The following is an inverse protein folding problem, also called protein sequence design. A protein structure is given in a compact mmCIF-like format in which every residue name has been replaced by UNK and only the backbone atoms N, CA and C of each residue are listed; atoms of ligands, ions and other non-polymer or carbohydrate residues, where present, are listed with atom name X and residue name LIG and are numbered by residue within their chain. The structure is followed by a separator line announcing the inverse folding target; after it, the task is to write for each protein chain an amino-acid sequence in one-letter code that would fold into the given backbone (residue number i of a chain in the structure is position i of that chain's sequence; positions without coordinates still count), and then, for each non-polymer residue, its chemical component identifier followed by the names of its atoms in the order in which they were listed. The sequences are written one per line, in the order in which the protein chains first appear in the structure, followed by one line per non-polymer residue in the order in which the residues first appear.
data_IF_233721012200
#
_entry.id   IF_233721012200
#
_cell.length_a   1.000
_cell.length_b   1.000
_cell.length_c   1.000
_cell.angle_alpha   90.00
_cell.angle_beta   90.00
_cell.angle_gamma   90.00
#
_symmetry.space_group_name_H-M   'P 1'
#
loop_
_entity.id
_entity.type
_entity.pdbx_description
1 polymer ?
#
# COMPACT_ATOMS: atom_id res chain seq x y z
N UNK A 1 -6.12 -0.33 6.47
CA UNK A 1 -7.74 0.14 7.54
C UNK A 1 -7.34 -0.23 8.95
N UNK A 2 -7.82 0.80 9.29
CA UNK A 2 -7.62 1.57 10.99
C UNK A 2 -8.85 1.18 11.21
N UNK A 3 -9.04 1.17 12.22
CA UNK A 3 -10.20 1.20 13.37
C UNK A 3 -9.74 1.53 15.15
N UNK A 4 -10.83 1.60 15.84
CA UNK A 4 -11.10 1.64 17.26
C UNK A 4 -9.75 0.88 17.92
N UNK A 5 -8.96 1.79 18.98
CA UNK A 5 -7.79 0.40 19.27
C UNK A 5 -8.10 -0.17 19.96
N UNK A 6 -7.64 -1.73 19.79
CA UNK A 6 -8.46 -2.92 20.31
C UNK A 6 -7.18 -3.14 21.53
N UNK A 7 -7.64 -2.73 22.78
CA UNK A 7 -6.55 -3.08 23.78
C UNK A 7 -6.27 -4.38 24.34
N UNK A 8 -7.03 -5.10 24.08
CA UNK A 8 -6.75 -6.52 23.61
C UNK A 8 -5.83 -6.83 23.09
N UNK A 9 -5.68 -6.59 21.87
CA UNK A 9 -4.38 -6.60 21.24
C UNK A 9 -3.34 -6.39 21.13
N UNK A 10 -2.08 -5.17 22.63
CA UNK A 10 -1.35 -5.53 23.20
C UNK A 10 -0.07 -6.29 24.02
N UNK A 11 -0.53 -7.44 23.47
CA UNK A 11 0.00 -9.12 24.11
C UNK A 11 0.70 -9.67 22.87
N UNK A 12 1.99 -9.78 23.15
CA UNK A 12 2.42 -10.87 22.05
C UNK A 12 2.16 -12.33 21.84
N UNK A 13 0.67 -12.62 21.83
CA UNK A 13 -0.41 -13.67 21.78
C UNK A 13 -1.00 -13.19 20.81
N UNK A 14 -1.36 -14.04 19.55
CA UNK A 14 -2.18 -13.39 18.19
C UNK A 14 -3.84 -13.49 18.73
N UNK A 15 -4.64 -13.18 18.75
CA UNK A 15 -6.34 -13.75 18.92
C UNK A 15 -6.44 -15.07 18.38
N UNK A 16 -6.68 -16.14 19.25
CA UNK A 16 -6.44 -17.56 19.00
C UNK A 16 -7.87 -17.36 17.59
N UNK A 17 -8.99 -16.55 17.55
CA UNK A 17 -9.87 -16.57 16.91
C UNK A 17 -9.29 -16.64 15.18
N UNK A 18 -8.94 -15.15 15.15
CA UNK A 18 -8.19 -15.27 13.95
C UNK A 18 -6.85 -16.13 13.72
N UNK A 19 -5.92 -15.89 14.05
CA UNK A 19 -4.74 -17.17 13.68
C UNK A 19 -5.51 -18.63 13.42
N UNK A 20 -6.68 -19.02 14.05
CA UNK A 20 -7.50 -20.49 13.77
C UNK A 20 -8.04 -20.13 12.30
N UNK A 21 -8.26 -19.19 11.82
CA UNK A 21 -9.51 -18.71 10.94
C UNK A 21 -8.42 -18.75 9.99
N UNK A 22 -7.27 -17.92 9.87
CA UNK A 22 -6.15 -17.64 8.88
C UNK A 22 -5.25 -18.84 8.45
N UNK A 23 -4.92 -19.94 9.54
CA UNK A 23 -4.00 -21.00 9.66
C UNK A 23 -3.81 -21.92 8.34
N UNK A 24 -5.19 -21.96 7.68
CA UNK A 24 -4.86 -22.66 6.35
C UNK A 24 -4.45 -21.97 4.92
N UNK A 25 -4.33 -20.80 4.86
CA UNK A 25 -4.31 -19.90 3.91
C UNK A 25 -3.10 -19.23 4.10
N UNK A 26 -2.89 -18.76 5.80
CA UNK A 26 -1.97 -17.80 5.75
C UNK A 26 -1.30 -18.86 6.82
N UNK A 27 -0.42 -20.01 6.62
CA UNK A 27 0.48 -20.77 7.40
C UNK A 27 1.56 -20.25 8.41
N UNK A 28 2.08 -19.14 7.50
CA UNK A 28 3.17 -18.54 8.67
C UNK A 28 2.58 -17.02 9.09
N UNK A 29 3.51 -17.79 10.87
CA UNK A 29 2.92 -16.77 11.53
C UNK A 29 4.46 -16.14 12.47
N UNK A 30 4.30 -14.53 12.43
CA UNK A 30 5.43 -14.36 12.93
C UNK A 30 5.00 -12.97 13.82
N UNK A 31 5.86 -12.70 15.15
CA UNK A 31 5.49 -11.07 15.66
C UNK A 31 6.51 -10.35 15.21
N UNK A 32 5.89 -8.95 14.69
CA UNK A 32 6.75 -7.63 14.31
C UNK A 32 6.62 -7.05 15.57
N UNK A 33 7.51 -6.17 15.87
CA UNK A 33 7.74 -5.45 17.25
C UNK A 33 8.46 -3.59 16.85
N UNK A 34 7.48 -2.74 17.02
CA UNK A 34 7.39 -1.87 16.24
C UNK A 34 8.03 -1.21 17.84
N UNK A 35 9.23 0.25 17.31
CA UNK A 35 9.41 1.07 18.56
C UNK A 35 9.58 2.17 17.92
N UNK A 36 8.71 2.88 18.67
CA UNK A 36 8.62 4.23 18.23
C UNK A 36 9.03 5.33 19.26
N UNK A 37 10.14 6.20 19.02
CA UNK A 37 10.11 7.14 19.47
C UNK A 37 9.35 8.65 19.49
N UNK A 38 8.85 9.08 20.32
CA UNK A 38 8.16 10.09 20.33
C UNK A 38 8.41 11.25 21.55
N UNK A 39 7.86 11.96 21.30
CA UNK A 39 8.01 13.42 22.59
C UNK A 39 7.48 12.70 23.96
N UNK A 40 6.38 12.05 23.69
CA UNK A 40 5.87 11.19 25.18
C UNK A 40 6.94 10.31 25.61
N UNK A 41 8.37 9.52 25.19
CA UNK A 41 9.01 8.58 25.10
C UNK A 41 8.98 7.40 24.48
N UNK A 42 9.00 5.64 24.41
CA UNK A 42 9.29 5.19 23.51
C UNK A 42 7.87 4.38 24.00
N UNK A 43 7.43 3.97 22.68
CA UNK A 43 6.08 3.19 22.59
C UNK A 43 6.13 1.88 21.41
N UNK A 44 5.93 0.81 21.96
CA UNK A 44 5.98 -0.53 21.32
C UNK A 44 4.53 -0.74 21.09
N UNK A 45 4.66 -1.18 19.99
CA UNK A 45 3.23 -1.88 19.31
C UNK A 45 3.90 -3.27 18.76
N UNK A 46 2.82 -4.12 18.90
CA UNK A 46 3.05 -5.34 18.28
C UNK A 46 1.86 -5.84 16.92
N UNK A 47 2.61 -6.39 16.00
CA UNK A 47 2.12 -6.58 14.81
C UNK A 47 2.11 -8.13 14.61
N UNK A 48 0.85 -9.01 14.26
CA UNK A 48 0.92 -10.45 14.07
C UNK A 48 0.57 -10.21 12.86
N UNK A 49 1.95 -11.02 11.82
CA UNK A 49 1.80 -11.07 10.68
C UNK A 49 1.77 -12.51 9.99
N UNK A 50 0.72 -12.91 9.52
CA UNK A 50 0.11 -13.66 9.15
C UNK A 50 0.80 -14.02 7.41
N UNK A 51 1.28 -15.13 6.87
CA UNK A 51 2.09 -15.16 5.75
C UNK A 51 1.50 -16.12 4.79
N UNK A 52 1.85 -16.05 3.37
CA UNK A 52 1.45 -16.97 2.55
C UNK A 52 2.47 -16.85 1.36
N UNK A 53 3.77 -17.88 1.35
CA UNK A 53 4.27 -17.77 0.49
C UNK A 53 4.14 -17.74 -0.41
N UNK A 54 3.55 -18.99 -0.97
CA UNK A 54 3.11 -19.34 -2.62
C UNK A 54 2.02 -18.03 -3.10
N UNK A 55 1.12 -17.53 -2.48
CA UNK A 55 0.50 -16.17 -3.17
C UNK A 55 1.36 -15.01 -2.86
N UNK A 56 2.51 -15.06 -2.40
CA UNK A 56 3.53 -13.69 -1.84
C UNK A 56 2.42 -12.28 -1.18
N UNK A 57 1.84 -13.06 0.03
CA UNK A 57 0.57 -12.40 0.09
C UNK A 57 0.33 -11.98 2.19
N UNK A 58 0.55 -11.05 2.83
CA UNK A 58 0.21 -11.40 3.86
C UNK A 58 -0.85 -10.82 4.35
N UNK A 59 -1.27 -10.85 5.66
CA UNK A 59 -2.17 -9.74 6.46
C UNK A 59 -1.56 -9.83 8.03
N UNK A 60 -1.71 -8.51 8.19
CA UNK A 60 -0.94 -7.52 9.35
C UNK A 60 -2.04 -7.31 10.35
N UNK A 61 -1.97 -7.68 11.44
CA UNK A 61 -3.35 -7.02 12.38
C UNK A 61 -2.50 -6.55 13.52
N UNK A 62 -1.90 -5.15 13.89
CA UNK A 62 -2.04 -4.49 15.37
C UNK A 62 -3.29 -3.87 16.31
N UNK A 63 -2.51 -3.32 16.94
CA UNK A 63 -4.31 -2.63 18.42
C UNK A 63 -5.16 -1.84 17.45
N UNK A 64 -4.80 -1.43 16.32
CA UNK A 64 -5.61 -0.47 15.70
C UNK A 64 -5.30 -0.86 14.06
N UNK A 65 -5.06 -1.40 13.50
CA UNK A 65 -4.66 -1.57 12.22
C UNK A 65 -4.89 -3.12 11.15
N UNK A 66 -5.65 -3.42 10.78
CA UNK A 66 -5.32 -4.18 9.74
C UNK A 66 -5.00 -4.28 8.58
N UNK A 67 -4.00 -4.85 8.11
CA UNK A 67 -3.32 -4.55 6.12
C UNK A 67 -3.40 -5.81 5.81
N UNK A 68 -3.50 -5.30 4.64
CA UNK A 68 -3.71 -6.48 3.57
C UNK A 68 -2.43 -6.54 2.66
N UNK A 69 -1.28 -7.16 2.26
CA UNK A 69 -0.79 -6.80 1.17
C UNK A 69 -0.32 -8.39 0.43
N UNK A 70 -0.27 -7.72 -0.84
CA UNK A 70 0.38 -8.64 -2.03
C UNK A 70 1.43 -8.00 -2.92
N UNK A 71 2.58 -8.67 -2.47
CA UNK A 71 3.72 -8.75 -4.49
C UNK A 71 3.43 -9.67 -5.60
N UNK A 72 2.34 -10.60 -5.81
CA UNK A 72 1.56 -10.60 -6.41
C UNK A 72 0.10 -10.19 -6.86
N UNK A 73 0.11 -8.82 -7.36
CA UNK A 73 -1.41 -8.46 -8.01
C UNK A 73 -1.64 -8.65 -9.31
N UNK A 74 -2.79 -9.33 -9.62
CA UNK A 74 -3.27 -9.99 -10.67
C UNK A 74 -4.29 -9.07 -11.10
N UNK A 75 -5.41 -8.33 -10.79
CA UNK A 75 -6.59 -7.43 -10.59
C UNK A 75 -7.20 -6.91 -9.95
N UNK A 76 -7.96 -5.47 -9.91
CA UNK A 76 -8.07 -5.11 -8.48
C UNK A 76 -9.52 -5.84 -7.76
N UNK A 77 -10.20 -6.39 -8.69
CA UNK A 77 -11.07 -7.33 -8.35
C UNK A 77 -10.83 -8.67 -7.47
N UNK A 78 -9.98 -9.48 -7.58
CA UNK A 78 -8.79 -10.46 -7.01
C UNK A 78 -8.25 -9.65 -5.84
N UNK A 79 -7.81 -8.35 -5.30
CA UNK A 79 -7.09 -7.89 -4.71
C UNK A 79 -8.27 -7.64 -3.26
N UNK A 80 -9.32 -6.91 -4.14
CA UNK A 80 -10.59 -6.65 -3.63
C UNK A 80 -11.10 -7.41 -2.93
N UNK A 81 -11.57 -8.65 -3.61
CA UNK A 81 -12.20 -10.12 -2.71
C UNK A 81 -11.36 -10.50 -1.79
N UNK A 82 -9.70 -10.27 -1.86
CA UNK A 82 -8.86 -10.96 -0.87
C UNK A 82 -9.08 -9.99 0.44
N UNK A 83 -8.66 -8.52 0.30
CA UNK A 83 -9.16 -7.36 1.38
C UNK A 83 -10.40 -7.94 2.15
N UNK A 84 -11.78 -8.12 1.14
CA UNK A 84 -13.34 -8.09 1.80
C UNK A 84 -13.00 -9.40 3.19
N UNK A 85 -12.38 -10.66 2.55
CA UNK A 85 -12.34 -11.82 3.30
C UNK A 85 -11.53 -12.05 4.14
N UNK A 86 -9.90 -11.23 4.39
CA UNK A 86 -9.57 -10.70 5.56
C UNK A 86 -10.06 -10.16 6.67
N UNK A 87 -10.90 -8.84 6.01
CA UNK A 87 -11.76 -8.30 7.19
C UNK A 87 -13.00 -9.07 7.23
N UNK A 88 -13.46 -10.17 7.11
CA UNK A 88 -14.53 -11.25 7.30
C UNK A 88 -13.89 -11.54 7.97
N UNK A 89 -13.03 -12.28 8.05
CA UNK A 89 -12.04 -13.22 9.17
C UNK A 89 -11.68 -12.73 10.36
N UNK A 90 -11.59 -11.25 10.30
CA UNK A 90 -11.29 -10.71 11.41
C UNK A 90 -12.18 -9.95 12.33
N UNK A 91 -13.24 -10.20 11.52
CA UNK A 91 -14.70 -9.33 11.86
C UNK A 91 -14.80 -9.53 13.33
N UNK A 92 -14.91 -10.42 14.17
CA UNK A 92 -15.11 -10.93 15.59
C UNK A 92 -13.65 -10.28 16.67
N UNK A 93 -13.10 -10.04 15.65
CA UNK A 93 -11.83 -9.54 16.74
C UNK A 93 -11.44 -7.96 16.34
N UNK A 94 -12.10 -7.27 15.60
CA UNK A 94 -11.59 -6.12 15.62
C UNK A 94 -13.15 -5.61 16.23
N UNK A 95 -14.23 -6.05 16.23
CA UNK A 95 -15.91 -5.95 15.90
C UNK A 95 -16.13 -4.49 16.66
N UNK A 96 -16.15 -4.43 15.15
CA UNK A 96 -16.28 -2.52 15.10
C UNK A 96 -17.16 -2.47 13.56
N UNK A 97 -17.89 -1.28 13.61
CA UNK A 97 -19.24 -1.19 12.50
C UNK A 97 -18.39 -0.09 11.74
N UNK A 98 -17.59 0.85 12.44
CA UNK A 98 -16.63 1.78 11.92
C UNK A 98 -15.03 1.98 11.22
N UNK A 99 -14.46 1.69 10.37
CA UNK A 99 -13.15 1.77 9.96
C UNK A 99 -12.67 3.59 10.30
N UNK A 100 -11.69 3.83 10.96
CA UNK A 100 -11.43 5.00 11.17
C UNK A 100 -10.57 5.80 10.27
N UNK A 101 -10.14 4.84 9.43
CA UNK A 101 -9.36 4.86 8.00
C UNK A 101 -9.32 3.75 6.46
N UNK A 102 -9.62 3.83 5.96
CA UNK A 102 -9.47 2.57 4.74
C UNK A 102 -8.44 3.42 3.90
N UNK A 103 -7.60 2.78 3.67
CA UNK A 103 -6.18 3.23 2.36
C UNK A 103 -6.14 1.89 1.59
N UNK A 104 -5.93 2.47 0.44
CA UNK A 104 -5.76 1.44 -0.62
C UNK A 104 -3.89 2.32 -1.49
N UNK A 105 -2.96 1.41 -1.31
CA UNK A 105 -1.72 1.93 -1.98
C UNK A 105 -1.06 1.23 -3.00
N UNK A 106 -0.19 1.30 -3.88
CA UNK A 106 -0.19 1.18 -5.04
C UNK A 106 1.55 1.57 -4.76
N UNK A 107 2.40 0.45 -5.26
CA UNK A 107 3.81 0.91 -4.86
C UNK A 107 4.37 0.38 -6.55
N UNK A 108 4.73 1.21 -7.30
CA UNK A 108 5.17 0.84 -8.78
C UNK A 108 6.52 1.04 -8.87
N UNK A 109 7.39 0.49 -9.67
CA UNK A 109 8.47 0.55 -10.14
C UNK A 109 8.59 0.46 -11.52
N UNK A 110 9.50 1.23 -12.02
CA UNK A 110 9.85 1.62 -13.44
C UNK A 110 11.45 1.17 -13.57
N UNK A 111 12.26 0.69 -15.08
CA UNK A 111 13.24 1.00 -15.12
C UNK A 111 13.92 2.61 -14.92
N UNK A 112 15.04 2.76 -14.22
CA UNK A 112 15.66 3.88 -14.04
C UNK A 112 16.73 4.34 -15.08
N UNK A 113 16.75 4.92 -16.04
CA UNK A 113 17.94 5.45 -16.97
C UNK A 113 17.94 7.00 -17.20
N UNK A 114 18.37 8.05 -15.94
CA UNK A 114 18.88 9.08 -16.51
C UNK A 114 18.55 10.39 -17.68
N UNK A 115 18.72 9.34 -18.38
CA UNK A 115 18.48 9.93 -20.04
C UNK A 115 17.25 9.94 -20.65
N UNK A 116 16.63 8.50 -20.01
CA UNK A 116 15.02 7.65 -20.39
C UNK A 116 14.06 7.38 -20.19
N UNK A 117 14.15 8.32 -18.80
CA UNK A 117 13.40 7.88 -17.18
C UNK A 117 11.78 9.12 -17.96
N UNK A 118 11.94 9.50 -18.87
CA UNK A 118 10.74 10.55 -19.07
C UNK A 118 10.24 9.59 -20.25
N UNK A 119 10.57 8.68 -20.27
CA UNK A 119 9.83 7.63 -21.12
C UNK A 119 8.72 6.76 -20.39
N UNK A 120 8.82 6.51 -19.03
CA UNK A 120 8.67 5.72 -18.07
C UNK A 120 7.81 6.68 -17.21
N UNK A 121 8.04 7.45 -17.35
CA UNK A 121 7.48 8.18 -16.14
C UNK A 121 6.69 9.89 -16.84
N UNK A 122 5.96 10.61 -15.81
CA UNK A 122 5.80 12.13 -16.67
C UNK A 122 6.98 12.99 -16.31
N UNK A 123 7.33 13.52 -17.25
CA UNK A 123 8.35 14.30 -17.83
C UNK A 123 8.06 15.25 -16.07
N UNK A 124 7.13 15.68 -15.69
CA UNK A 124 6.91 17.13 -14.77
C UNK A 124 7.86 16.36 -13.79
N UNK A 125 7.31 14.61 -13.62
CA UNK A 125 7.84 14.42 -12.15
C UNK A 125 9.51 14.49 -12.09
N UNK A 126 10.70 14.18 -13.18
CA UNK A 126 11.61 14.22 -13.43
C UNK A 126 12.22 15.38 -14.24
N UNK A 127 12.03 16.36 -14.48
CA UNK A 127 11.88 17.41 -15.01
C UNK A 127 13.63 18.01 -14.62
N UNK A 128 13.42 18.21 -12.75
CA UNK A 128 14.51 18.32 -12.71
C UNK A 128 15.89 17.78 -12.53
N UNK A 129 15.90 16.35 -12.73
CA UNK A 129 16.64 15.16 -13.38
C UNK A 129 17.27 15.42 -14.43
N UNK A 130 16.29 16.22 -15.46
CA UNK A 130 16.87 15.70 -16.50
C UNK A 130 17.27 17.59 -17.49
N UNK A 131 17.12 18.77 -16.22
CA UNK A 131 17.19 19.91 -16.53
C UNK A 131 18.83 20.41 -16.81
N UNK A 132 19.75 19.36 -16.86
CA UNK A 132 21.50 19.35 -17.27
C UNK A 132 22.39 20.44 -16.09
N UNK A 133 21.48 21.14 -14.75
CA UNK A 133 21.81 21.60 -13.76
C UNK A 133 22.54 20.81 -12.59
N UNK A 134 22.67 18.89 -12.99
CA UNK A 134 23.28 18.44 -12.15
C UNK A 134 23.84 17.40 -12.65
N UNK A 135 25.37 17.25 -12.40
CA UNK A 135 25.74 16.03 -13.07
C UNK A 135 25.81 14.99 -12.42
N UNK A 136 25.55 14.49 -11.23
CA UNK A 136 24.95 13.23 -11.07
C UNK A 136 23.90 13.52 -9.69
N UNK A 137 22.80 12.37 -9.42
CA UNK A 137 21.90 12.71 -8.73
C UNK A 137 21.76 10.76 -8.31
N UNK A 138 22.13 10.77 -7.79
CA UNK A 138 22.42 9.32 -6.92
C UNK A 138 20.49 9.23 -6.22
N UNK A 139 20.00 10.27 -5.83
CA UNK A 139 18.59 10.63 -4.64
C UNK A 139 17.87 11.56 -5.31
N UNK A 140 16.47 11.23 -5.77
CA UNK A 140 15.51 12.25 -5.88
C UNK A 140 14.33 11.66 -5.33
N UNK A 141 13.74 12.37 -4.17
CA UNK A 141 12.52 12.28 -3.94
C UNK A 141 11.22 13.59 -4.24
N UNK A 142 10.28 13.59 -4.32
CA UNK A 142 9.08 14.11 -4.70
C UNK A 142 7.97 13.47 -3.63
N UNK A 143 6.91 14.72 -2.82
CA UNK A 143 5.78 14.37 -2.16
C UNK A 143 4.90 15.22 -2.40
N UNK A 144 3.70 14.63 -2.35
CA UNK A 144 2.79 15.70 -3.10
C UNK A 144 1.33 14.78 -2.12
N UNK A 145 1.12 16.06 -1.29
CA UNK A 145 -0.52 15.25 -0.12
C UNK A 145 -1.55 16.37 -0.25
N UNK A 146 -2.55 15.90 -0.28
CA UNK A 146 -3.84 16.99 -0.29
C UNK A 146 -5.31 15.84 -0.48
N UNK A 147 -6.03 16.50 -0.56
CA UNK A 147 -7.45 15.68 -0.96
C UNK A 147 -7.58 16.01 -2.42
N UNK A 148 -8.19 15.43 -2.93
CA UNK A 148 -8.70 14.58 -4.52
C UNK A 148 -10.05 13.97 -4.69
N UNK A 149 -11.40 14.37 -4.52
CA UNK A 149 -13.05 13.68 -4.99
C UNK A 149 -13.42 13.42 -3.22
N UNK A 150 -12.78 14.24 -2.41
CA UNK A 150 -13.44 13.66 -1.10
C UNK A 150 -12.78 12.59 -0.50
N UNK A 151 -11.31 12.34 -1.31
CA UNK A 151 -10.22 11.35 -0.27
C UNK A 151 -8.64 11.80 -0.25
N UNK A 152 -8.38 11.99 0.71
CA UNK A 152 -7.22 12.16 1.07
C UNK A 152 -5.94 11.18 -0.12
N UNK A 153 -5.31 12.11 -0.32
CA UNK A 153 -3.49 11.40 -1.09
C UNK A 153 -2.51 11.83 -0.31
N UNK A 154 -2.08 10.43 -0.50
CA UNK A 154 0.03 10.61 -0.59
C UNK A 154 0.35 10.22 -2.03
N UNK A 155 0.85 10.82 -2.63
CA UNK A 155 1.93 10.43 -3.66
C UNK A 155 3.48 10.81 -3.66
N UNK A 156 3.60 9.91 -3.46
CA UNK A 156 5.31 9.92 -3.49
C UNK A 156 6.15 9.51 -4.16
N UNK A 157 7.07 10.25 -5.01
CA UNK A 157 7.95 9.13 -5.99
C UNK A 157 9.50 9.68 -6.12
N UNK A 158 10.53 8.54 -6.71
CA UNK A 158 12.13 9.02 -6.62
C UNK A 158 12.61 8.13 -6.93
N UNK A 159 13.82 7.88 -6.87
CA UNK A 159 14.50 7.30 -7.25
C UNK A 159 15.23 6.27 -5.75
N UNK A 160 14.92 4.95 -6.25
CA UNK A 160 14.86 3.65 -5.74
C UNK A 160 15.98 2.66 -5.83
N UNK A 161 16.04 1.96 -4.93
CA UNK A 161 17.42 0.98 -5.31
C UNK A 161 16.61 -0.63 -4.90
N UNK A 162 16.36 -1.34 -5.95
CA UNK A 162 15.82 -2.65 -5.90
C UNK A 162 16.84 -3.45 -4.74
N UNK A 163 15.78 -4.21 -4.02
CA UNK A 163 16.88 -4.72 -2.65
C UNK A 163 17.39 -6.14 -3.29
N UNK A 164 17.01 -6.72 -4.17
CA UNK A 164 17.31 -8.04 -5.22
C UNK A 164 18.52 -7.65 -5.76
N UNK A 165 18.18 -6.77 -6.80
CA UNK A 165 18.95 -6.64 -7.83
C UNK A 165 20.13 -5.61 -7.72
N UNK A 166 19.97 -4.61 -6.64
CA UNK A 166 20.67 -3.61 -6.35
C UNK A 166 20.92 -2.64 -7.57
N UNK A 167 19.47 -2.81 -8.90
CA UNK A 167 19.62 -2.15 -10.00
C UNK A 167 18.49 -0.52 -8.96
N UNK A 168 19.11 0.61 -10.03
CA UNK A 168 17.88 1.91 -9.61
C UNK A 168 17.10 1.93 -10.45
N UNK A 169 15.59 1.95 -9.83
CA UNK A 169 14.52 1.87 -9.98
C UNK A 169 13.54 3.48 -9.57
N UNK A 170 13.03 3.74 -10.71
CA UNK A 170 12.00 4.95 -10.00
C UNK A 170 10.47 4.42 -9.81
N UNK A 171 10.73 4.74 -8.31
CA UNK A 171 9.89 4.37 -7.49
C UNK A 171 7.94 5.20 -7.98
N UNK A 172 7.19 5.08 -7.71
CA UNK A 172 5.61 5.39 -7.56
C UNK A 172 5.01 4.81 -7.16
N UNK A 173 4.81 5.63 -5.99
CA UNK A 173 4.26 5.29 -4.43
C UNK A 173 2.74 6.41 -4.25
N UNK A 174 1.63 5.22 -4.97
CA UNK A 174 0.35 6.12 -4.57
C UNK A 174 -0.61 5.33 -3.26
N UNK A 175 -0.81 6.28 -2.39
CA UNK A 175 -1.37 6.05 -0.88
C UNK A 175 -3.27 6.90 -1.10
N UNK A 176 -4.00 6.50 -1.55
CA UNK A 176 -5.38 7.04 -1.72
C UNK A 176 -6.47 6.06 -0.09
N UNK A 177 -6.72 7.31 0.43
CA UNK A 177 -7.83 6.89 2.30
C UNK A 177 -8.61 7.45 1.72
N UNK A 178 -9.55 7.02 2.58
CA UNK A 178 -11.03 7.37 2.89
C UNK A 178 -10.82 7.58 4.93
N UNK A 179 -11.27 8.76 4.96
CA UNK A 179 -11.70 8.39 6.99
C UNK A 179 -13.18 8.18 7.24
N UNK A 180 -13.70 7.54 8.43
CA UNK A 180 -14.68 7.20 9.13
C UNK A 180 -16.14 6.46 8.24
N UNK A 181 -15.45 5.34 7.79
CA UNK A 181 -16.03 4.65 6.39
C UNK A 181 -16.64 3.48 7.24
N UNK A 182 -17.71 3.38 7.40
CA UNK A 182 -18.83 2.31 7.41
C UNK A 182 -18.07 0.71 6.72
N UNK A 183 -18.08 0.06 7.74
CA UNK A 183 -17.43 -1.57 7.25
C UNK A 183 -18.70 -1.99 6.06
N UNK A 184 -20.01 -1.90 5.85
CA UNK A 184 -20.83 -1.89 4.83
C UNK A 184 -20.42 -1.38 3.54
N UNK A 185 -19.81 -0.04 3.60
CA UNK A 185 -19.78 0.40 2.55
C UNK A 185 -18.11 0.52 2.37
N UNK A 186 -17.59 -0.29 2.68
CA UNK A 186 -16.11 -1.09 2.27
C UNK A 186 -15.97 -0.87 1.01
N UNK A 187 -16.83 -1.65 0.58
CA UNK A 187 -16.61 -2.48 -1.17
C UNK A 187 -16.65 -1.48 -1.79
N UNK A 188 -17.53 -0.57 -1.83
CA UNK A 188 -18.06 0.95 -2.73
C UNK A 188 -16.63 1.63 -2.26
N UNK A 189 -16.58 1.94 -1.43
CA UNK A 189 -14.92 2.92 -1.35
C UNK A 189 -13.72 2.32 -1.96
N UNK A 190 -13.34 0.96 -1.70
CA UNK A 190 -12.75 0.72 -2.45
C UNK A 190 -12.59 0.66 -3.81
N UNK A 191 -13.91 0.79 -4.48
CA UNK A 191 -13.91 0.76 -6.03
C UNK A 191 -13.52 2.08 -6.18
N UNK A 192 -14.29 3.11 -5.49
CA UNK A 192 -14.04 4.87 -5.54
C UNK A 192 -12.32 5.05 -5.78
N UNK A 193 -11.72 4.26 -4.47
CA UNK A 193 -10.35 4.84 -3.97
C UNK A 193 -9.18 3.94 -5.40
N UNK A 194 -9.49 3.12 -5.68
CA UNK A 194 -9.34 2.68 -6.48
C UNK A 194 -9.14 3.07 -8.34
N UNK A 195 -10.31 3.89 -8.50
CA UNK A 195 -10.96 4.43 -9.77
C UNK A 195 -9.65 6.36 -9.63
N UNK A 196 -9.59 6.39 -8.46
CA UNK A 196 -9.19 7.66 -8.74
C UNK A 196 -7.49 7.80 -8.24
N UNK A 197 -7.39 6.66 -7.86
CA UNK A 197 -5.52 6.41 -7.79
C UNK A 197 -5.16 5.75 -9.39
N UNK A 198 -5.77 4.64 -9.91
CA UNK A 198 -5.34 4.59 -11.01
C UNK A 198 -5.62 5.59 -12.37
N UNK A 199 -6.27 6.61 -12.14
CA UNK A 199 -6.27 8.20 -12.64
C UNK A 199 -4.50 8.65 -12.50
N UNK A 200 -4.54 8.61 -11.27
CA UNK A 200 -3.05 9.44 -10.75
C UNK A 200 -2.18 8.61 -11.23
N UNK A 201 -2.05 7.26 -11.45
CA UNK A 201 -1.29 6.70 -12.08
C UNK A 201 -0.97 6.45 -13.25
N UNK A 202 -1.90 6.72 -14.52
CA UNK A 202 -1.96 6.79 -16.06
C UNK A 202 -1.25 8.34 -15.91
N UNK A 203 -1.71 9.38 -14.78
CA UNK A 203 -1.33 10.61 -15.14
C UNK A 203 0.72 10.22 -14.73
N UNK A 204 0.95 9.70 -13.76
CA UNK A 204 2.12 9.81 -13.52
C UNK A 204 3.23 8.76 -14.40
N UNK A 205 2.70 8.06 -15.19
CA UNK A 205 3.40 7.20 -16.13
C UNK A 205 3.65 7.98 -17.35
N UNK A 206 4.54 6.79 -17.79
CA UNK A 206 5.13 7.45 -19.56
C UNK A 206 4.52 6.94 -20.68
N UNK A 207 4.71 7.24 -21.54
CA UNK A 207 4.16 6.52 -22.88
C UNK A 207 4.91 4.91 -23.05
N UNK A 208 6.54 4.91 -22.72
CA UNK A 208 6.68 3.28 -22.69
C UNK A 208 6.43 2.59 -21.70
N UNK A 209 5.92 2.82 -20.44
CA UNK A 209 5.29 2.22 -19.15
C UNK A 209 3.91 1.72 -19.94
N UNK A 210 2.97 2.78 -20.43
CA UNK A 210 1.40 2.23 -21.17
C UNK A 210 2.36 1.15 -21.87
N UNK A 211 2.56 1.36 -23.03
CA UNK A 211 2.80 0.48 -23.91
C UNK A 211 3.34 -0.94 -23.41
N UNK A 212 4.07 -1.08 -22.54
CA UNK A 212 4.63 -2.05 -21.32
C UNK A 212 3.34 -2.75 -21.15
N UNK A 213 2.17 -2.11 -20.86
CA UNK A 213 1.11 -2.34 -20.03
C UNK A 213 0.23 -3.04 -20.83
N UNK A 214 0.39 -2.29 -22.12
CA UNK A 214 -0.86 -2.79 -23.29
C UNK A 214 -2.05 -2.49 -23.28
N UNK A 215 -3.02 -2.87 -23.83
CA UNK A 215 -3.88 -1.73 -24.24
C UNK A 215 -4.74 -2.55 -22.68
N UNK A 216 -5.60 -1.54 -22.42
CA UNK A 216 -6.35 -1.88 -21.02
C UNK A 216 -7.69 -2.64 -21.78
N UNK A 217 -8.04 -3.87 -21.54
CA UNK A 217 -8.66 -4.88 -22.25
C UNK A 217 -9.90 -4.27 -21.77
N UNK A 218 -11.14 -3.55 -21.88
CA UNK A 218 -12.43 -3.04 -21.56
C UNK A 218 -12.90 -4.44 -20.94
N UNK A 219 -13.30 -5.08 -19.64
CA UNK A 219 -14.08 -5.85 -19.33
C UNK A 219 -15.62 -4.84 -19.20
#
# INVERSE_FOLDING_TARGET
MRFPTLYSLDQAKPPIGLATALRKKYPEHAIAKDVSLGPAGVTQDFSHVFTDRKSRSSISLKSSALTFETAQYESFEDFKGRVLEALQLAKKTIDSEILTRVGLRYINTVPFDRKNVSNWVNPVLVGALQSGAFADVPEHHGKIAGEQGGFGFAFNHGIGVNSVTRAQEYVIDIDMFAESVSVEDLPLILDRLHADEFKLFLWAIGPAALDQMGPATPK
#
